data_IF_845824981290
#
_entry.id   IF_845824981290
#
_cell.length_a   1.000
_cell.length_b   1.000
_cell.length_c   1.000
_cell.angle_alpha   90.00
_cell.angle_beta   90.00
_cell.angle_gamma   90.00
#
_symmetry.space_group_name_H-M   'P 1'
#
loop_
_entity.id
_entity.type
_entity.pdbx_description
1 polymer ?
#
# COMPACT_ATOMS: atom_id res chain seq x y z
N UNK A 1 -10.95 -16.42 -23.67
CA UNK A 1 -10.21 -15.16 -24.06
C UNK A 1 -10.34 -14.29 -22.78
N UNK A 2 -9.47 -14.30 -21.52
CA UNK A 2 -9.55 -13.52 -20.65
C UNK A 2 -8.44 -12.14 -20.86
N UNK A 3 -9.66 -11.14 -20.49
CA UNK A 3 -8.61 -9.43 -21.13
C UNK A 3 -7.43 -9.81 -20.06
N UNK A 4 -6.43 -9.51 -20.67
CA UNK A 4 -4.87 -8.76 -20.50
C UNK A 4 -5.05 -7.30 -19.54
N UNK A 5 -4.79 -7.03 -18.54
CA UNK A 5 -4.63 -5.70 -18.52
C UNK A 5 -3.76 -5.42 -19.11
N UNK A 6 -3.57 -4.72 -20.12
CA UNK A 6 -2.88 -3.67 -20.78
C UNK A 6 -2.00 -2.62 -19.95
N UNK A 7 -0.92 -2.81 -20.38
CA UNK A 7 -0.01 -1.71 -19.45
C UNK A 7 -0.96 -0.14 -19.82
N UNK A 8 -1.12 0.96 -19.20
CA UNK A 8 -1.68 2.03 -20.01
C UNK A 8 -0.83 3.10 -20.78
N UNK A 9 -1.38 3.50 -21.90
CA UNK A 9 -0.20 4.20 -22.91
C UNK A 9 0.03 5.22 -22.12
N UNK A 10 1.35 5.57 -22.34
CA UNK A 10 2.00 6.83 -21.59
C UNK A 10 1.59 8.16 -22.76
N UNK A 11 0.58 8.42 -22.18
CA UNK A 11 0.02 9.97 -22.80
C UNK A 11 -0.11 10.69 -21.51
N UNK A 12 0.38 11.95 -21.36
CA UNK A 12 0.22 12.99 -20.08
C UNK A 12 -1.29 13.17 -20.21
N UNK A 13 -1.64 12.00 -19.16
CA UNK A 13 -2.55 12.07 -17.87
C UNK A 13 -2.25 12.58 -16.45
N UNK A 14 -2.73 14.11 -16.38
CA UNK A 14 -2.18 14.16 -15.05
C UNK A 14 -2.42 13.78 -13.75
N UNK A 15 -2.16 13.51 -12.97
CA UNK A 15 -2.28 12.90 -11.82
C UNK A 15 -3.56 12.66 -10.78
N UNK A 16 -4.34 13.63 -11.43
CA UNK A 16 -5.52 13.53 -10.61
C UNK A 16 -6.54 13.40 -11.93
N UNK A 17 -6.00 12.65 -12.90
CA UNK A 17 -7.16 12.20 -13.84
C UNK A 17 -6.95 10.52 -13.65
N UNK A 18 -5.43 9.56 -13.13
CA UNK A 18 -5.92 8.43 -12.55
C UNK A 18 -6.02 8.46 -11.09
N UNK A 19 -6.55 9.71 -10.29
CA UNK A 19 -7.18 9.58 -9.00
C UNK A 19 -8.83 9.24 -9.29
N UNK A 20 -9.11 10.16 -10.37
CA UNK A 20 -10.51 10.26 -11.19
C UNK A 20 -11.17 8.59 -11.82
N UNK A 21 -10.05 7.91 -12.34
CA UNK A 21 -9.74 6.33 -13.21
C UNK A 21 -9.96 5.48 -11.89
N UNK A 22 -9.12 5.43 -10.72
CA UNK A 22 -8.51 4.74 -10.13
C UNK A 22 -9.54 4.89 -8.35
N UNK A 23 -9.83 6.06 -8.25
CA UNK A 23 -10.78 6.34 -7.22
C UNK A 23 -12.15 6.40 -7.34
N UNK A 24 -12.55 7.16 -8.21
CA UNK A 24 -13.68 7.63 -7.85
C UNK A 24 -14.81 6.73 -8.49
N UNK A 25 -15.68 6.27 -7.83
CA UNK A 25 -17.18 5.46 -9.15
C UNK A 25 -17.95 6.58 -10.01
N UNK A 26 -18.54 5.81 -10.65
CA UNK A 26 -19.27 6.21 -11.38
C UNK A 26 -20.36 7.37 -11.07
N UNK A 27 -20.92 7.20 -10.07
CA UNK A 27 -21.65 7.67 -9.45
C UNK A 27 -21.96 8.88 -8.44
N UNK A 28 -20.16 9.67 -9.10
CA UNK A 28 -19.61 10.80 -8.07
C UNK A 28 -20.11 11.70 -9.16
N UNK A 29 -20.63 12.72 -8.74
CA UNK A 29 -21.15 13.74 -9.35
C UNK A 29 -20.45 14.51 -10.11
N UNK A 30 -20.90 15.23 -11.28
CA UNK A 30 -20.09 15.77 -11.77
C UNK A 30 -19.35 17.12 -11.00
N UNK A 31 -20.23 17.87 -10.05
CA UNK A 31 -19.66 18.78 -9.93
C UNK A 31 -18.57 18.89 -8.58
N UNK A 32 -18.66 17.12 -7.63
CA UNK A 32 -17.70 17.18 -6.97
C UNK A 32 -16.32 16.52 -7.42
N UNK A 33 -16.67 15.41 -8.97
CA UNK A 33 -15.29 15.53 -9.48
C UNK A 33 -14.51 17.27 -10.20
N UNK A 34 -15.44 17.90 -10.59
CA UNK A 34 -14.83 19.62 -10.57
C UNK A 34 -13.94 20.10 -9.83
N UNK A 35 -14.90 19.99 -8.39
CA UNK A 35 -14.34 19.90 -6.70
C UNK A 35 -13.14 19.86 -6.68
N UNK A 36 -12.93 18.43 -6.90
CA UNK A 36 -11.79 17.66 -6.41
C UNK A 36 -10.64 18.09 -7.33
N UNK A 37 -10.80 18.51 -8.37
CA UNK A 37 -10.03 18.53 -9.87
C UNK A 37 -9.09 20.18 -8.46
N UNK A 38 -10.49 21.49 -8.61
CA UNK A 38 -9.94 22.26 -8.04
C UNK A 38 -9.12 21.98 -6.43
N UNK A 39 -9.67 20.91 -5.68
CA UNK A 39 -9.04 21.29 -4.29
C UNK A 39 -7.20 20.08 -4.31
N UNK A 40 -7.43 19.48 -6.14
CA UNK A 40 -6.16 18.71 -6.08
C UNK A 40 -4.63 19.36 -6.30
N UNK A 41 -3.91 19.41 -5.59
CA UNK A 41 -2.32 19.35 -5.64
C UNK A 41 -1.46 18.46 -5.97
N UNK A 42 -0.85 18.62 -7.30
CA UNK A 42 -0.17 17.74 -7.81
C UNK A 42 1.13 17.62 -6.96
N UNK A 43 1.92 16.68 -7.11
CA UNK A 43 3.05 16.24 -6.32
C UNK A 43 3.90 15.11 -7.17
N UNK A 44 5.38 15.20 -6.77
CA UNK A 44 5.91 14.39 -7.66
C UNK A 44 7.17 14.25 -6.74
N UNK A 45 7.91 13.47 -6.58
CA UNK A 45 8.94 13.41 -5.78
C UNK A 45 9.63 11.69 -6.26
N UNK A 46 11.18 12.04 -6.04
CA UNK A 46 11.62 10.82 -6.49
C UNK A 46 12.41 10.41 -4.88
N UNK A 47 13.04 9.09 -4.97
CA UNK A 47 13.43 7.38 -4.24
C UNK A 47 14.10 8.68 -2.99
N UNK A 48 13.60 8.48 -1.75
CA UNK A 48 14.31 8.72 -0.30
C UNK A 48 13.66 10.93 0.09
N UNK A 49 13.03 11.45 -1.01
CA UNK A 49 12.81 12.55 -0.63
C UNK A 49 11.04 12.63 -0.10
N UNK A 50 11.22 13.27 0.94
CA UNK A 50 10.26 13.40 2.02
C UNK A 50 9.06 14.37 1.14
N UNK A 51 8.07 13.93 0.98
CA UNK A 51 6.71 14.50 0.23
C UNK A 51 5.97 15.32 0.95
N UNK A 52 5.33 15.05 2.05
CA UNK A 52 5.23 16.14 3.41
C UNK A 52 5.74 16.01 4.63
N UNK A 53 6.81 16.89 5.29
CA UNK A 53 7.05 17.25 6.42
C UNK A 53 5.93 17.05 7.64
N UNK A 54 6.45 17.18 8.56
CA UNK A 54 5.06 17.18 9.91
C UNK A 54 4.14 18.12 9.52
N UNK A 55 3.29 18.17 9.00
CA UNK A 55 2.19 19.63 9.08
C UNK A 55 1.50 19.36 9.97
N UNK A 56 0.64 20.98 10.59
CA UNK A 56 -0.21 21.18 11.18
C UNK A 56 -1.68 20.62 10.55
N UNK A 57 -1.80 20.42 9.79
CA UNK A 57 -3.13 19.77 9.34
C UNK A 57 -2.82 18.64 8.37
N UNK A 58 -3.71 17.95 8.33
CA UNK A 58 -4.02 16.42 7.63
C UNK A 58 -4.48 16.39 6.04
N UNK A 59 -3.43 15.60 5.39
CA UNK A 59 -3.83 15.77 4.22
C UNK A 59 -4.13 14.05 3.49
N UNK A 60 -4.88 13.80 2.66
CA UNK A 60 -5.14 12.57 1.89
C UNK A 60 -4.32 12.63 0.47
N UNK A 61 -3.49 11.28 0.07
CA UNK A 61 -2.70 11.56 -0.48
C UNK A 61 -3.11 10.42 -1.88
N UNK A 62 -3.21 10.52 -2.82
CA UNK A 62 -3.20 9.74 -3.85
C UNK A 62 -1.44 9.22 -4.34
N UNK A 63 -1.10 7.93 -4.55
CA UNK A 63 -0.46 7.49 -4.98
C UNK A 63 -1.47 7.40 -6.21
N UNK A 64 -0.84 8.34 -7.74
CA UNK A 64 -1.04 7.52 -8.89
C UNK A 64 0.20 6.94 -10.08
N UNK A 65 1.38 7.14 -9.33
CA UNK A 65 2.44 6.20 -9.89
C UNK A 65 3.62 6.17 -8.67
N UNK A 66 4.25 4.89 -8.93
CA UNK A 66 5.43 4.75 -8.12
C UNK A 66 4.84 3.70 -6.77
N UNK A 67 5.83 4.11 -5.61
CA UNK A 67 5.20 3.37 -4.55
C UNK A 67 5.97 4.46 -2.96
N UNK A 68 5.04 4.61 -1.57
CA UNK A 68 5.32 5.51 -0.87
C UNK A 68 5.42 4.89 0.44
N UNK A 69 6.44 5.00 1.18
CA UNK A 69 6.08 4.61 2.84
C UNK A 69 5.59 5.95 3.66
N UNK A 70 4.84 5.96 4.60
CA UNK A 70 4.76 6.46 5.69
C UNK A 70 5.19 5.95 6.65
N UNK A 71 5.81 7.32 7.78
CA UNK A 71 6.96 7.09 8.36
C UNK A 71 6.63 7.83 9.90
N UNK A 72 6.64 7.48 10.97
CA UNK A 72 6.12 7.62 12.61
C UNK A 72 7.37 7.93 12.93
N UNK A 73 7.57 9.68 13.01
CA UNK A 73 8.80 9.68 14.38
C UNK A 73 8.08 9.83 15.59
N UNK A 74 9.05 8.51 15.97
CA UNK A 74 8.32 8.45 17.44
C UNK A 74 9.47 9.46 18.50
N UNK A 75 10.24 9.66 18.20
CA UNK A 75 11.75 10.49 19.45
C UNK A 75 12.88 10.39 18.22
N UNK A 76 13.61 11.20 18.77
CA UNK A 76 15.08 11.88 17.77
C UNK A 76 15.95 10.93 17.07
N UNK A 77 15.80 9.56 17.61
CA UNK A 77 15.88 8.48 16.64
C UNK A 77 15.45 7.04 16.09
N UNK A 78 13.80 7.14 16.32
CA UNK A 78 13.36 5.76 16.22
C UNK A 78 11.89 6.11 15.21
N UNK A 79 12.20 6.15 14.10
CA UNK A 79 11.82 5.71 13.22
C UNK A 79 10.66 4.78 12.76
N UNK A 80 9.20 4.64 12.96
CA UNK A 80 9.05 3.31 12.36
C UNK A 80 8.51 3.33 11.25
N UNK A 81 8.32 2.71 10.26
CA UNK A 81 7.67 2.53 8.96
C UNK A 81 6.31 2.07 9.44
N UNK A 82 5.32 3.16 9.05
CA UNK A 82 3.87 2.38 9.29
C UNK A 82 3.44 1.24 7.74
N UNK A 83 3.50 2.07 7.01
CA UNK A 83 3.12 1.28 5.73
C UNK A 83 3.58 1.48 4.13
N UNK A 84 3.55 0.45 3.59
CA UNK A 84 3.86 1.08 2.29
C UNK A 84 2.77 1.25 1.30
N UNK A 85 2.32 1.86 0.49
CA UNK A 85 1.73 2.51 -0.40
C UNK A 85 2.27 2.33 -1.92
N UNK A 86 1.04 1.56 -3.01
CA UNK A 86 1.36 1.62 -4.34
C UNK A 86 0.53 2.32 -5.13
N UNK A 87 0.96 2.52 -6.59
CA UNK A 87 -0.27 3.22 -7.12
C UNK A 87 -1.68 2.68 -6.98
N UNK A 88 -2.45 3.49 -6.80
CA UNK A 88 -3.89 3.42 -6.61
C UNK A 88 -4.29 3.41 -5.14
N UNK A 89 -3.54 3.70 -4.29
CA UNK A 89 -3.64 3.75 -3.28
C UNK A 89 -4.12 4.64 -2.58
N UNK A 90 -4.85 5.35 -1.46
CA UNK A 90 -5.48 6.40 -1.08
C UNK A 90 -4.57 6.44 0.59
N UNK A 91 -3.78 7.23 1.07
CA UNK A 91 -2.87 7.50 2.22
C UNK A 91 -3.36 8.63 3.05
N UNK A 92 -3.71 8.66 4.47
CA UNK A 92 -3.75 9.69 5.04
C UNK A 92 -2.63 10.29 5.52
N UNK A 93 -2.02 11.30 5.60
CA UNK A 93 -1.19 11.76 6.36
C UNK A 93 -1.61 12.59 7.45
N UNK A 94 -1.17 12.05 8.97
CA UNK A 94 -1.70 12.76 9.85
C UNK A 94 -1.51 14.37 9.95
N UNK A 95 -1.66 14.98 10.56
CA UNK A 95 -1.13 16.11 11.12
C UNK A 95 -0.49 15.29 12.56
N UNK A 96 0.55 16.99 12.62
CA UNK A 96 1.32 16.48 13.92
C UNK A 96 0.66 16.48 15.26
N UNK A 97 0.51 15.54 15.58
CA UNK A 97 0.08 15.07 17.25
C UNK A 97 1.05 14.81 18.30
N UNK A 98 1.22 13.36 18.90
CA UNK A 98 2.32 13.28 20.06
C UNK A 98 3.90 12.81 18.87
N UNK A 99 3.34 12.27 17.48
CA UNK A 99 3.94 11.97 16.64
C UNK A 99 4.21 12.99 15.48
N UNK A 100 4.86 13.28 14.86
CA UNK A 100 5.85 13.35 13.32
C UNK A 100 5.28 12.51 12.87
N UNK A 101 4.76 12.79 11.28
CA UNK A 101 3.99 11.81 10.67
C UNK A 101 5.03 12.35 9.13
N UNK A 102 5.58 11.20 7.87
CA UNK A 102 6.09 11.83 6.44
C UNK A 102 6.31 10.51 5.89
N UNK A 103 5.54 11.10 4.31
CA UNK A 103 5.13 10.34 3.41
C UNK A 103 6.83 10.46 2.69
N UNK A 104 7.33 9.37 2.62
CA UNK A 104 8.51 9.33 1.90
C UNK A 104 8.18 8.37 0.39
N UNK A 105 8.77 9.01 -0.81
CA UNK A 105 8.70 8.00 -1.97
C UNK A 105 9.79 7.09 -1.73
N UNK A 106 9.80 5.91 -3.04
CA UNK A 106 10.61 5.15 -2.72
C UNK A 106 11.28 5.03 -4.01
N UNK A 107 11.18 5.56 -4.89
CA UNK A 107 11.56 6.04 -5.89
C UNK A 107 10.47 7.01 -7.13
N UNK A 108 10.96 7.22 -8.27
CA UNK A 108 9.98 8.03 -8.82
C UNK A 108 8.15 8.09 -8.60
N UNK A 109 7.87 8.86 -8.25
CA UNK A 109 6.45 8.73 -7.75
C UNK A 109 5.69 10.06 -8.09
N UNK A 110 4.35 10.01 -8.72
CA UNK A 110 3.50 10.50 -8.92
C UNK A 110 2.47 11.13 -8.15
N UNK A 111 2.05 12.12 -7.65
CA UNK A 111 1.03 11.90 -6.44
C UNK A 111 -0.41 12.94 -6.86
N UNK A 112 -1.03 12.96 -5.64
CA UNK A 112 -2.21 13.97 -5.49
C UNK A 112 -2.78 14.29 -4.20
N UNK A 113 -2.17 15.56 -3.40
CA UNK A 113 -2.38 15.43 -2.31
C UNK A 113 -3.77 16.10 -2.33
N UNK A 114 -4.44 16.27 -0.87
CA UNK A 114 -5.64 17.05 -0.77
C UNK A 114 -5.41 17.71 0.66
N UNK A 115 -5.60 18.63 0.97
CA UNK A 115 -6.07 18.61 2.52
C UNK A 115 -7.40 17.85 3.02
N UNK A 116 -7.50 17.33 3.89
CA UNK A 116 -8.20 16.71 4.66
C UNK A 116 -9.78 17.17 4.65
N UNK A 117 -9.69 18.31 5.50
CA UNK A 117 -11.22 19.03 5.78
C UNK A 117 -11.68 19.57 4.67
N UNK A 118 -11.05 19.93 3.32
CA UNK A 118 -11.80 19.97 2.31
C UNK A 118 -12.32 19.14 1.65
N UNK A 119 -11.63 17.98 1.18
CA UNK A 119 -12.23 16.87 0.88
C UNK A 119 -12.75 16.11 1.91
N UNK A 120 -13.28 16.04 3.07
CA UNK A 120 -13.94 15.72 3.96
C UNK A 120 -15.38 16.06 3.69
N UNK A 121 -15.32 17.31 3.55
CA UNK A 121 -16.82 18.59 3.08
C UNK A 121 -17.40 18.10 2.14
N UNK A 122 -16.19 18.04 1.04
CA UNK A 122 -17.07 17.24 -0.35
C UNK A 122 -17.74 15.97 0.01
N UNK A 123 -16.78 14.89 0.49
CA UNK A 123 -17.68 13.79 0.55
C UNK A 123 -18.66 14.06 1.48
N UNK A 124 -19.50 14.75 2.34
CA UNK A 124 -20.43 15.13 2.91
C UNK A 124 -21.50 15.69 2.26
N UNK A 125 -20.85 16.45 1.02
CA UNK A 125 -21.82 16.72 0.11
C UNK A 125 -22.24 15.60 -1.13
N UNK A 126 -21.51 14.49 -0.87
CA UNK A 126 -21.63 13.61 -2.26
C UNK A 126 -21.47 12.15 -1.23
N UNK A 127 -22.55 11.65 -1.51
CA UNK A 127 -22.77 10.13 -0.73
C UNK A 127 -21.59 9.20 -1.35
N UNK A 128 -22.04 8.95 -2.98
CA UNK A 128 -20.34 8.19 -3.60
C UNK A 128 -19.16 7.99 -3.17
N UNK A 129 -18.72 9.59 -3.36
CA UNK A 129 -17.78 9.96 -2.82
C UNK A 129 -17.47 9.53 -1.32
N UNK A 130 -18.65 10.02 -0.32
CA UNK A 130 -18.56 9.50 1.08
C UNK A 130 -18.20 7.86 1.33
N UNK A 131 -19.22 6.98 0.30
CA UNK A 131 -18.65 5.59 0.49
C UNK A 131 -17.69 5.12 -0.10
N UNK A 132 -17.13 5.50 -0.61
CA UNK A 132 -15.54 5.04 -1.23
C UNK A 132 -14.77 5.45 -0.31
N UNK A 133 -14.43 6.89 0.13
CA UNK A 133 -13.52 6.73 1.46
C UNK A 133 -13.92 5.98 2.57
N UNK A 134 -14.86 5.77 3.03
CA UNK A 134 -15.03 4.96 4.01
C UNK A 134 -14.49 3.77 3.98
N UNK A 135 -14.89 3.28 2.46
CA UNK A 135 -14.80 1.71 2.24
C UNK A 135 -13.40 1.40 1.97
N UNK A 136 -12.35 2.46 1.54
CA UNK A 136 -10.83 2.65 1.65
C UNK A 136 -10.21 2.59 2.75
N UNK A 137 -11.18 3.46 3.68
CA UNK A 137 -10.99 3.61 5.16
C UNK A 137 -10.65 2.02 6.28
N UNK A 138 -11.87 1.10 5.86
CA UNK A 138 -12.08 0.13 6.53
C UNK A 138 -11.19 -0.89 6.25
N UNK A 139 -10.75 -0.94 4.54
CA UNK A 139 -9.63 -1.54 4.36
C UNK A 139 -8.23 -0.86 4.88
N UNK A 140 -7.96 0.06 4.71
CA UNK A 140 -6.52 0.74 5.14
C UNK A 140 -6.55 -0.16 6.92
N UNK A 141 -7.52 0.12 7.18
CA UNK A 141 -7.73 -0.30 9.34
C UNK A 141 -7.79 -1.73 9.87
N UNK A 142 -8.19 -2.80 8.32
CA UNK A 142 -7.93 -3.91 8.23
C UNK A 142 -6.50 -4.26 8.49
N UNK A 143 -5.73 -3.99 7.32
CA UNK A 143 -4.38 -3.96 7.46
C UNK A 143 -3.52 -3.63 8.33
N UNK A 144 -3.64 -2.32 9.08
CA UNK A 144 -3.41 -1.46 10.38
C UNK A 144 -3.53 -3.13 11.98
N UNK A 145 -4.69 -3.34 11.98
CA UNK A 145 -4.77 -4.14 12.44
C UNK A 145 -4.17 -6.06 12.43
N UNK A 146 -4.27 -5.67 11.06
CA UNK A 146 -3.16 -7.53 10.46
C UNK A 146 -1.79 -6.87 11.04
N UNK A 147 -0.91 -5.83 11.03
CA UNK A 147 0.63 -5.73 11.12
C UNK A 147 0.35 -5.58 12.53
N UNK A 148 -0.35 -4.49 13.60
CA UNK A 148 -0.53 -5.23 15.16
C UNK A 148 -0.36 -6.50 15.28
N UNK A 149 -1.39 -7.34 15.32
CA UNK A 149 -1.27 -8.57 15.47
C UNK A 149 -0.06 -9.41 15.16
N UNK A 150 0.62 -9.26 13.76
CA UNK A 150 1.56 -9.49 13.20
C UNK A 150 2.85 -9.25 14.36
N UNK A 151 3.06 -7.71 14.54
CA UNK A 151 4.22 -7.18 15.74
C UNK A 151 3.70 -7.56 17.25
N UNK A 152 2.76 -8.44 17.28
CA UNK A 152 2.57 -8.81 18.98
C UNK A 152 2.76 -9.84 19.41
N UNK A 153 2.54 -10.95 18.21
CA UNK A 153 2.10 -12.01 18.25
C UNK A 153 2.53 -13.01 16.96
N UNK A 154 3.30 -12.92 16.35
CA UNK A 154 3.86 -13.42 15.15
C UNK A 154 5.48 -13.46 15.69
N UNK A 155 6.05 -14.76 15.13
CA UNK A 155 7.51 -14.76 15.28
C UNK A 155 7.86 -13.77 14.44
N UNK A 156 9.27 -14.32 14.18
CA UNK A 156 9.98 -13.08 12.36
C UNK A 156 9.66 -13.87 11.34
N UNK A 157 9.78 -15.25 11.41
CA UNK A 157 9.70 -15.56 10.05
C UNK A 157 8.17 -15.47 9.67
N UNK A 158 7.21 -16.19 10.72
CA UNK A 158 5.62 -15.67 10.27
C UNK A 158 5.51 -13.95 9.46
N UNK A 159 6.13 -13.39 10.64
CA UNK A 159 5.96 -11.71 9.83
C UNK A 159 6.43 -11.74 9.06
N UNK A 160 7.47 -12.31 8.26
CA UNK A 160 8.38 -12.28 6.75
C UNK A 160 7.68 -12.78 5.90
N UNK A 161 6.99 -14.11 6.07
CA UNK A 161 6.05 -14.71 5.29
C UNK A 161 4.30 -14.16 4.92
N UNK A 162 4.01 -13.35 5.86
CA UNK A 162 2.74 -12.60 5.78
C UNK A 162 2.79 -11.34 5.34
N UNK A 163 4.47 -10.81 5.28
CA UNK A 163 4.33 -9.51 4.62
C UNK A 163 4.47 -9.97 3.42
N UNK A 164 5.13 -11.28 2.38
CA UNK A 164 5.41 -11.51 1.46
C UNK A 164 4.23 -11.95 0.74
N UNK A 165 3.39 -12.26 1.39
CA UNK A 165 1.69 -12.89 1.02
C UNK A 165 0.93 -11.50 0.43
N UNK A 166 1.15 -10.82 1.81
CA UNK A 166 0.54 -9.32 1.51
C UNK A 166 1.14 -8.43 0.27
N UNK A 167 2.23 -8.37 0.07
CA UNK A 167 2.91 -8.01 -0.82
C UNK A 167 2.15 -8.52 -2.55
N UNK A 168 2.50 -10.08 -2.30
CA UNK A 168 1.55 -10.31 -3.60
C UNK A 168 0.52 -10.29 -3.53
N UNK A 169 -0.35 -10.15 -2.98
CA UNK A 169 -1.84 -9.71 -3.39
C UNK A 169 -1.67 -8.17 -4.02
N UNK A 170 -1.01 -7.32 -3.46
CA UNK A 170 -1.17 -5.77 -3.86
C UNK A 170 -0.07 -5.72 -4.98
N UNK A 171 0.66 -5.93 -5.03
CA UNK A 171 2.03 -6.08 -6.52
C UNK A 171 2.68 -7.05 -7.34
N UNK A 172 1.96 -8.20 -6.68
CA UNK A 172 2.09 -9.42 -7.21
C UNK A 172 1.88 -9.81 -8.92
N UNK A 173 2.67 -10.19 -9.58
CA UNK A 173 2.38 -10.24 -11.38
C UNK A 173 2.91 -11.54 -11.08
N UNK A 174 1.86 -12.39 -11.79
CA UNK A 174 1.83 -13.57 -12.07
C UNK A 174 2.53 -14.24 -13.05
N UNK A 175 3.09 -15.02 -12.59
CA UNK A 175 3.91 -15.84 -13.76
C UNK A 175 3.90 -17.27 -13.95
N UNK A 176 4.73 -17.58 -14.66
CA UNK A 176 4.76 -19.20 -15.06
C UNK A 176 5.21 -20.13 -14.12
N UNK A 177 5.98 -19.29 -12.93
CA UNK A 177 6.76 -20.01 -12.12
C UNK A 177 6.30 -19.69 -10.93
N UNK A 178 4.96 -19.42 -10.63
CA UNK A 178 4.31 -18.37 -9.59
C UNK A 178 4.44 -17.00 -9.65
N UNK A 179 4.04 -16.04 -8.76
CA UNK A 179 4.31 -14.62 -8.28
C UNK A 179 5.10 -13.98 -7.83
N UNK A 180 5.33 -13.21 -9.13
CA UNK A 180 6.44 -12.33 -8.79
C UNK A 180 6.51 -10.79 -8.44
N UNK A 181 7.36 -10.71 -7.24
CA UNK A 181 7.57 -9.66 -6.76
C UNK A 181 8.49 -8.88 -6.84
N UNK A 182 8.26 -7.31 -7.25
CA UNK A 182 9.44 -6.27 -7.59
C UNK A 182 9.45 -5.77 -6.30
N UNK A 183 9.79 -5.61 -4.93
CA UNK A 183 9.78 -4.75 -3.88
C UNK A 183 10.36 -3.14 -4.28
N UNK A 184 9.64 -2.39 -3.88
CA UNK A 184 10.46 -0.79 -4.36
C UNK A 184 10.89 -0.63 -3.21
N UNK A 185 10.80 -1.38 -1.93
CA UNK A 185 11.83 -1.33 -0.31
C UNK A 185 12.72 -1.40 -0.71
N UNK A 186 13.85 -1.25 0.34
CA UNK A 186 14.90 -1.86 0.60
C UNK A 186 14.50 -2.84 2.06
N UNK A 187 15.79 -3.86 1.98
CA UNK A 187 15.60 -4.69 3.11
C UNK A 187 15.29 -4.24 4.65
N UNK A 188 16.33 -2.90 4.72
CA UNK A 188 16.04 -2.06 5.88
C UNK A 188 14.69 -1.26 6.35
N UNK A 189 14.41 -1.17 5.06
CA UNK A 189 12.35 -0.82 5.24
C UNK A 189 11.93 -1.96 5.31
N UNK A 190 11.88 -2.62 4.87
CA UNK A 190 11.09 -3.95 5.44
C UNK A 190 11.51 -4.30 7.01
N UNK A 191 12.50 -4.70 7.13
CA UNK A 191 13.02 -4.62 8.88
C UNK A 191 12.36 -3.68 9.33
N UNK A 192 12.64 -2.27 9.16
CA UNK A 192 12.08 -1.23 10.15
C UNK A 192 10.27 -1.05 9.78
N UNK A 193 9.69 -2.01 9.07
CA UNK A 193 8.33 -2.09 9.10
C UNK A 193 8.02 -3.11 9.67
N UNK A 194 8.51 -4.16 9.97
CA UNK A 194 8.38 -5.31 10.93
C UNK A 194 8.83 -5.78 12.11
N UNK A 195 9.35 -4.69 12.72
CA UNK A 195 10.14 -4.31 13.81
C UNK A 195 11.40 -5.82 13.90
N UNK A 196 11.93 -5.87 13.06
CA UNK A 196 12.89 -7.10 12.79
C UNK A 196 14.06 -6.21 12.17
N UNK A 197 15.81 -6.80 12.75
CA UNK A 197 16.92 -6.51 11.92
C UNK A 197 17.05 -6.76 10.70
N UNK A 198 18.01 -6.39 9.94
CA UNK A 198 17.74 -6.30 8.40
C UNK A 198 18.56 -7.72 8.23
N UNK A 199 19.65 -8.45 8.93
CA UNK A 199 20.12 -9.40 9.52
C UNK A 199 19.16 -10.81 9.41
N UNK A 200 17.89 -10.40 10.40
CA UNK A 200 16.91 -11.30 10.36
C UNK A 200 16.32 -11.60 9.20
N UNK A 201 15.64 -10.73 8.74
CA UNK A 201 14.72 -10.52 7.51
C UNK A 201 15.97 -11.38 6.23
N UNK A 202 16.88 -11.14 6.03
CA UNK A 202 17.66 -11.52 5.21
C UNK A 202 18.27 -13.24 5.93
N UNK A 203 18.15 -13.52 7.04
CA UNK A 203 17.94 -15.00 7.62
C UNK A 203 16.66 -15.66 7.04
N UNK A 204 15.70 -15.08 7.57
CA UNK A 204 14.35 -15.91 7.09
C UNK A 204 13.72 -16.05 5.75
N UNK A 205 14.20 -14.63 5.18
CA UNK A 205 14.56 -14.96 3.53
C UNK A 205 15.24 -16.44 3.57
N UNK A 206 16.20 -16.66 3.61
CA UNK A 206 16.95 -17.62 3.49
C UNK A 206 16.55 -18.96 3.72
N UNK A 207 16.20 -19.02 4.95
CA UNK A 207 15.13 -20.19 5.62
C UNK A 207 13.66 -20.56 4.48
N UNK A 208 13.14 -19.70 4.02
CA UNK A 208 11.68 -19.67 2.80
C UNK A 208 12.43 -20.20 1.86
N UNK A 209 13.56 -19.70 1.15
CA UNK A 209 14.23 -20.31 -0.20
C UNK A 209 14.57 -21.24 0.22
N UNK A 210 15.06 -21.81 1.58
CA UNK A 210 15.38 -23.32 1.37
C UNK A 210 14.90 -24.50 1.46
N UNK A 211 13.38 -23.86 2.22
CA UNK A 211 12.37 -24.46 1.47
C UNK A 211 11.38 -24.74 0.82
N UNK A 212 12.11 -24.25 -0.67
CA UNK A 212 11.51 -24.02 -1.47
C UNK A 212 10.37 -23.34 -1.65
N UNK A 213 9.66 -22.60 -1.03
CA UNK A 213 8.90 -21.38 -1.18
C UNK A 213 8.84 -20.28 -2.08
N UNK A 214 10.12 -19.99 -2.06
CA UNK A 214 10.31 -18.65 -2.78
C UNK A 214 11.80 -18.80 -3.40
N UNK A 215 12.07 -18.23 -4.71
CA UNK A 215 13.50 -17.65 -5.46
C UNK A 215 13.32 -16.28 -5.01
N UNK A 216 15.35 -15.52 -4.85
CA UNK A 216 15.42 -14.54 -4.44
C UNK A 216 16.18 -14.17 -6.22
N UNK A 217 16.22 -13.34 -6.73
CA UNK A 217 16.80 -12.53 -7.85
C UNK A 217 17.53 -10.89 -7.50
N UNK A 218 18.63 -10.94 -6.96
CA UNK A 218 19.23 -9.68 -6.68
C UNK A 218 18.63 -9.30 -5.19
N UNK A 219 18.64 -7.71 -5.19
CA UNK A 219 18.07 -7.37 -3.59
C UNK A 219 16.66 -7.08 -3.54
N UNK A 220 15.56 -6.45 -4.42
CA UNK A 220 14.48 -6.23 -4.61
C UNK A 220 13.41 -7.49 -5.08
N UNK A 221 13.55 -8.31 -5.85
CA UNK A 221 13.39 -9.00 -6.40
C UNK A 221 12.66 -10.45 -6.44
N UNK A 222 11.64 -11.11 -5.58
CA UNK A 222 11.48 -12.35 -5.22
C UNK A 222 10.62 -12.59 -6.23
N UNK A 223 10.17 -14.26 -6.17
CA UNK A 223 9.84 -15.31 -6.91
C UNK A 223 9.19 -15.82 -5.82
N UNK A 224 7.90 -16.20 -5.50
CA UNK A 224 6.97 -16.77 -4.57
C UNK A 224 6.44 -18.07 -5.61
N UNK A 225 7.19 -19.49 -5.17
CA UNK A 225 6.75 -20.62 -5.89
C UNK A 225 5.78 -21.20 -5.74
N UNK A 226 5.98 -20.98 -3.82
CA UNK A 226 3.98 -21.81 -3.21
C UNK A 226 3.87 -20.70 -2.24
N UNK A 227 2.78 -20.60 -3.25
CA UNK A 227 1.65 -18.99 -1.90
C UNK A 227 1.18 -19.53 -1.09
N UNK A 228 0.54 -21.24 -1.54
CA UNK A 228 -0.19 -21.23 -0.20
C UNK A 228 0.53 -21.99 1.23
N UNK A 229 1.85 -22.49 0.66
CA UNK A 229 2.72 -22.95 1.68
C UNK A 229 3.21 -21.93 2.61
N UNK A 230 3.83 -20.85 1.60
CA UNK A 230 4.47 -19.54 2.36
C UNK A 230 2.62 -19.19 3.24
N UNK A 231 1.89 -18.93 2.73
CA UNK A 231 0.74 -18.27 3.53
C UNK A 231 0.61 -19.56 4.71
N UNK A 232 1.10 -20.92 4.74
CA UNK A 232 1.00 -21.90 5.91
C UNK A 232 2.11 -21.23 6.74
N UNK A 233 2.62 -20.91 6.04
CA UNK A 233 4.20 -20.10 7.31
C UNK A 233 3.80 -18.49 7.97
N UNK A 234 3.06 -18.17 6.84
CA UNK A 234 2.63 -17.06 7.91
C UNK A 234 1.58 -17.14 9.00
N UNK A 235 1.26 -18.27 9.29
CA UNK A 235 0.23 -18.44 10.45
C UNK A 235 -1.07 -18.04 9.98
N UNK A 236 -1.16 -17.88 8.83
CA UNK A 236 -2.60 -17.55 8.13
C UNK A 236 -3.26 -19.06 8.67
N UNK A 237 -4.70 -18.68 9.08
CA UNK A 237 -5.51 -19.17 8.96
C UNK A 237 -5.98 -20.04 8.15
N UNK A 238 -6.35 -21.20 7.83
CA UNK A 238 -6.84 -21.88 6.51
C UNK A 238 -8.00 -21.12 6.26
N UNK A 239 -8.41 -20.67 5.44
CA UNK A 239 -10.38 -20.26 5.41
C UNK A 239 -10.87 -21.32 4.98
N UNK A 240 -11.19 -22.32 5.91
CA UNK A 240 -12.12 -23.23 5.73
C UNK A 240 -13.75 -22.88 5.02
N UNK A 241 -13.58 -23.50 3.35
CA UNK A 241 -14.57 -23.51 2.87
C UNK A 241 -15.89 -22.48 3.84
N UNK A 242 -15.78 -21.46 3.13
CA UNK A 242 -16.88 -20.14 3.43
C UNK A 242 -16.90 -19.74 2.07
N UNK A 243 -17.98 -20.19 1.23
CA UNK A 243 -18.78 -20.54 0.02
C UNK A 243 -17.50 -18.93 -0.51
N UNK A 244 -17.08 -18.99 -1.37
CA UNK A 244 -16.54 -18.18 -2.17
C UNK A 244 -17.14 -17.52 -3.32
N UNK A 245 -18.01 -16.57 -2.71
CA UNK A 245 -19.34 -15.85 -3.23
C UNK A 245 -19.32 -14.35 -3.01
N UNK A 246 -18.67 -14.07 -1.73
CA UNK A 246 -18.63 -12.49 -1.33
C UNK A 246 -17.70 -11.63 -1.32
N UNK A 247 -16.26 -12.06 -2.05
CA UNK A 247 -15.43 -10.80 -1.98
C UNK A 247 -14.83 -10.85 -3.54
N UNK A 248 -14.92 -11.63 -4.27
CA UNK A 248 -14.74 -11.33 -6.38
C UNK A 248 -15.97 -10.70 -6.81
N UNK A 249 -16.36 -9.83 -6.66
CA UNK A 249 -17.08 -8.81 -8.09
C UNK A 249 -17.88 -7.16 -6.80
N UNK A 250 -16.92 -6.50 -7.28
CA UNK A 250 -17.41 -5.14 -7.36
C UNK A 250 -16.86 -4.43 -8.38
N UNK A 251 -16.81 -5.04 -10.02
CA UNK A 251 -17.42 -4.31 -10.84
C UNK A 251 -18.64 -3.95 -11.07
N UNK A 252 -18.64 -2.79 -10.64
CA UNK A 252 -19.33 -1.23 -11.15
C UNK A 252 -19.31 -0.18 -10.78
#
# INVERSE_FOLDING_TARGET
>A
MQTLRSAPPANCEQPIDRFVADVLPSEVSQAARLRLRELAQPVSAIGGEAVFSPCSRSRVVHIAQGAARLVAHASDRRDQVLSFHFAGDLVLVPARAAHGYTLYALGACEMVAFAADPLFELARSDAALGHELLTRTLRALARSREKTIALGRKTAQERVASFLVGMAQRIGVAGDKGCLLDLPMTRRGIADSLGLTIETISRQLGELRDAGLLATSGRSRIRLLDLPGLAARAGHLPVGHLSVGALTKSSI
#
